data_IF_206022334402
#
_entry.id   IF_206022334402
#
_cell.length_a   1.000
_cell.length_b   1.000
_cell.length_c   1.000
_cell.angle_alpha   90.00
_cell.angle_beta   90.00
_cell.angle_gamma   90.00
#
_symmetry.space_group_name_H-M   'P 1'
#
loop_
_entity.id
_entity.type
_entity.pdbx_description
1 polymer ?
#
# COMPACT_ATOMS: atom_id res chain seq x y z
N UNK A 1 -36.42 14.37 49.94
CA UNK A 1 -36.43 12.74 49.31
C UNK A 1 -35.00 12.49 48.79
N UNK A 2 -34.01 13.73 49.28
CA UNK A 2 -33.10 14.05 48.73
C UNK A 2 -31.77 13.44 48.10
N UNK A 3 -31.58 12.17 48.69
CA UNK A 3 -30.58 11.11 48.75
C UNK A 3 -31.14 10.32 47.61
N UNK A 4 -32.29 9.95 47.11
CA UNK A 4 -32.94 9.23 45.87
C UNK A 4 -32.81 9.59 44.80
N UNK A 5 -32.76 11.09 44.94
CA UNK A 5 -32.65 12.38 43.58
C UNK A 5 -31.27 12.01 43.37
N UNK A 6 -30.06 12.28 44.63
CA UNK A 6 -28.49 11.95 44.19
C UNK A 6 -28.36 10.89 43.26
N UNK A 7 -28.98 9.80 44.23
CA UNK A 7 -28.54 8.01 43.62
C UNK A 7 -29.08 8.04 42.40
N UNK A 8 -30.02 8.64 41.82
CA UNK A 8 -30.27 8.80 40.52
C UNK A 8 -29.44 9.45 39.69
N UNK A 9 -29.15 10.58 40.10
CA UNK A 9 -28.18 11.42 39.25
C UNK A 9 -26.55 10.82 39.07
N UNK A 10 -26.09 10.59 40.07
CA UNK A 10 -24.84 9.32 40.18
C UNK A 10 -24.95 8.14 39.08
N UNK A 11 -26.44 7.50 39.29
CA UNK A 11 -26.58 6.01 38.50
C UNK A 11 -26.91 6.63 36.68
N UNK A 12 -27.16 7.80 36.84
CA UNK A 12 -27.35 8.33 35.15
C UNK A 12 -26.02 8.47 34.71
N UNK A 13 -25.32 9.46 35.66
CA UNK A 13 -23.42 9.69 35.10
C UNK A 13 -22.87 8.40 35.37
N UNK A 14 -22.88 7.52 35.62
CA UNK A 14 -22.20 6.20 35.91
C UNK A 14 -22.44 5.52 34.59
N UNK A 15 -23.52 5.28 33.92
CA UNK A 15 -24.26 4.65 32.80
C UNK A 15 -23.27 5.29 31.62
N UNK A 16 -23.41 6.46 31.63
CA UNK A 16 -23.16 7.27 30.78
C UNK A 16 -21.33 7.02 30.10
N UNK A 17 -21.10 7.41 31.25
CA UNK A 17 -19.39 6.80 31.33
C UNK A 17 -19.49 5.55 31.19
N UNK A 18 -20.32 4.13 31.54
CA UNK A 18 -20.10 2.81 30.67
C UNK A 18 -20.23 2.78 29.32
N UNK A 19 -21.43 4.06 28.43
CA UNK A 19 -21.47 4.21 27.00
C UNK A 19 -20.34 4.79 26.73
N UNK A 20 -19.43 5.73 27.06
CA UNK A 20 -18.19 5.87 26.81
C UNK A 20 -17.35 5.15 26.35
N UNK A 21 -17.02 4.04 27.58
CA UNK A 21 -16.10 3.06 27.56
C UNK A 21 -16.61 1.69 26.99
N UNK A 22 -17.62 1.25 26.47
CA UNK A 22 -18.04 0.57 25.40
C UNK A 22 -17.82 1.09 24.14
N UNK A 23 -18.52 2.23 23.81
CA UNK A 23 -18.09 2.91 22.44
C UNK A 23 -16.55 3.06 22.05
N UNK A 24 -16.01 3.28 22.93
CA UNK A 24 -14.58 3.63 22.62
C UNK A 24 -13.50 2.12 22.55
N UNK A 25 -14.28 1.17 23.11
CA UNK A 25 -14.04 -0.35 23.21
C UNK A 25 -14.10 -0.77 21.24
N UNK A 26 -15.54 -0.48 21.07
CA UNK A 26 -16.10 -0.84 19.67
C UNK A 26 -15.11 -0.32 18.72
N UNK A 27 -14.90 1.16 18.80
CA UNK A 27 -14.00 1.85 18.38
C UNK A 27 -12.87 1.09 17.71
N UNK A 28 -12.01 0.61 18.92
CA UNK A 28 -10.90 -0.18 19.09
C UNK A 28 -11.00 -1.45 17.97
N UNK A 29 -11.85 -2.53 18.28
CA UNK A 29 -12.08 -3.57 17.79
C UNK A 29 -12.30 -3.10 16.09
N UNK A 30 -12.91 -1.98 15.59
CA UNK A 30 -13.45 -1.65 13.81
C UNK A 30 -11.58 -1.59 13.83
N UNK A 31 -11.02 -1.14 14.55
CA UNK A 31 -9.52 -0.36 13.98
C UNK A 31 -8.83 -1.68 13.47
N UNK A 32 -9.06 -2.99 14.90
CA UNK A 32 -8.19 -3.82 14.72
C UNK A 32 -8.55 -4.77 13.33
N UNK A 33 -9.88 -4.60 13.35
CA UNK A 33 -10.49 -5.26 11.43
C UNK A 33 -10.05 -4.39 11.12
N UNK A 34 -9.93 -2.94 10.56
CA UNK A 34 -9.98 -2.36 9.94
C UNK A 34 -8.43 -2.60 9.15
N UNK A 35 -7.37 -2.70 10.24
CA UNK A 35 -5.79 -2.62 9.50
C UNK A 35 -5.87 -4.36 9.04
N UNK A 36 -6.63 -4.83 8.91
CA UNK A 36 -6.66 -6.09 8.84
C UNK A 36 -7.17 -6.45 6.93
N UNK A 37 -8.07 -5.75 6.88
CA UNK A 37 -9.24 -5.63 5.76
C UNK A 37 -9.68 -4.66 4.88
N UNK A 38 -9.26 -3.27 5.59
CA UNK A 38 -9.13 -2.29 4.79
C UNK A 38 -10.63 -1.82 4.34
N UNK A 39 -11.61 -2.58 4.59
CA UNK A 39 -13.09 -2.22 4.54
C UNK A 39 -14.03 -0.84 4.76
N UNK A 40 -14.75 -0.36 4.05
CA UNK A 40 -15.13 0.44 4.05
C UNK A 40 -16.54 0.64 5.69
N UNK A 41 -17.12 -0.81 5.71
CA UNK A 41 -17.92 -0.78 6.71
C UNK A 41 -16.93 -1.12 8.44
N UNK A 42 -15.95 -1.24 8.07
CA UNK A 42 -15.64 -1.22 9.39
C UNK A 42 -14.73 -0.07 9.84
N UNK A 43 -14.12 1.31 8.86
CA UNK A 43 -14.20 2.16 8.68
C UNK A 43 -15.51 2.86 9.11
N UNK A 44 -16.76 2.83 8.18
CA UNK A 44 -17.97 3.42 9.18
C UNK A 44 -18.18 2.78 10.64
N UNK A 45 -17.83 2.17 10.82
CA UNK A 45 -17.74 1.57 12.74
C UNK A 45 -17.05 2.31 12.98
N UNK A 46 -15.68 2.17 12.87
CA UNK A 46 -14.95 3.19 13.69
C UNK A 46 -15.22 4.58 14.04
N UNK A 47 -15.47 5.17 12.49
CA UNK A 47 -16.06 6.69 12.46
C UNK A 47 -17.37 7.12 13.11
N UNK A 48 -18.20 6.27 13.31
CA UNK A 48 -19.50 6.43 14.38
C UNK A 48 -19.27 6.35 15.44
N UNK A 49 -19.01 5.30 15.97
CA UNK A 49 -18.38 4.92 17.52
C UNK A 49 -17.16 5.82 18.41
N UNK A 50 -16.73 6.12 17.60
CA UNK A 50 -15.47 7.60 17.75
C UNK A 50 -16.36 8.71 18.04
N UNK A 51 -17.37 9.02 16.86
CA UNK A 51 -18.20 10.29 16.90
C UNK A 51 -18.86 10.19 18.34
N UNK A 52 -19.45 9.33 18.93
CA UNK A 52 -20.33 9.10 19.75
C UNK A 52 -19.79 8.95 21.35
N UNK A 53 -18.56 8.86 21.27
CA UNK A 53 -17.74 9.62 22.09
C UNK A 53 -17.48 11.18 22.12
N UNK A 54 -16.98 11.37 21.52
CA UNK A 54 -16.43 13.15 21.18
C UNK A 54 -18.42 13.41 21.33
N UNK A 55 -19.74 13.16 21.37
CA UNK A 55 -20.87 13.80 21.44
C UNK A 55 -21.18 13.81 22.90
N UNK A 56 -20.38 12.73 24.00
CA UNK A 56 -20.20 13.39 25.29
C UNK A 56 -19.73 14.11 25.99
N UNK A 57 -18.76 14.81 25.45
CA UNK A 57 -17.78 15.81 25.82
C UNK A 57 -18.60 17.07 24.73
N UNK A 58 -19.21 16.77 24.06
CA UNK A 58 -20.25 18.62 23.23
C UNK A 58 -20.79 19.43 24.32
N UNK A 59 -20.26 20.43 23.99
CA UNK A 59 -20.81 21.40 25.23
C UNK A 59 -20.16 21.26 26.93
N UNK A 60 -18.90 20.34 26.82
CA UNK A 60 -18.79 20.86 28.17
C UNK A 60 -17.71 21.81 28.19
N UNK A 61 -17.55 22.46 29.10
CA UNK A 61 -17.09 23.86 29.36
C UNK A 61 -15.74 23.88 30.70
N UNK A 62 -15.75 22.39 31.25
CA UNK A 62 -15.09 22.54 32.32
C UNK A 62 -13.90 22.90 32.13
N UNK A 63 -12.82 23.69 33.14
CA UNK A 63 -11.44 23.93 32.99
C UNK A 63 -10.79 22.82 33.82
N UNK A 64 -11.24 21.80 33.55
CA UNK A 64 -10.68 20.31 34.19
C UNK A 64 -9.62 19.77 33.14
N UNK A 65 -8.13 19.99 33.80
CA UNK A 65 -7.24 19.58 32.75
C UNK A 65 -7.33 18.20 32.90
N UNK A 66 -7.84 17.25 33.19
CA UNK A 66 -8.58 15.78 33.09
C UNK A 66 -8.99 16.03 31.91
N UNK A 67 -10.03 16.56 31.96
CA UNK A 67 -11.44 16.02 31.03
C UNK A 67 -10.96 16.55 29.25
N UNK A 68 -9.96 17.96 29.47
CA UNK A 68 -9.60 18.45 28.32
C UNK A 68 -8.40 17.60 27.50
N UNK A 69 -7.64 16.98 28.38
CA UNK A 69 -6.56 16.15 27.94
C UNK A 69 -7.35 14.77 27.22
N UNK A 70 -8.43 14.04 27.81
CA UNK A 70 -9.26 13.16 27.56
C UNK A 70 -9.59 13.53 25.59
N UNK A 71 -10.56 14.47 25.77
CA UNK A 71 -10.79 15.09 24.73
C UNK A 71 -9.56 14.93 23.09
N UNK A 72 -8.68 15.90 23.67
CA UNK A 72 -7.17 15.85 22.99
C UNK A 72 -6.56 14.53 22.21
N UNK A 73 -7.09 13.48 23.49
CA UNK A 73 -6.67 12.10 22.94
C UNK A 73 -7.22 11.50 21.97
N UNK A 74 -8.56 11.34 22.39
CA UNK A 74 -9.59 11.31 21.69
C UNK A 74 -9.34 11.86 20.23
N UNK A 75 -9.48 13.14 19.92
CA UNK A 75 -9.48 13.55 18.83
C UNK A 75 -7.63 13.00 17.98
N UNK A 76 -6.76 13.11 18.65
CA UNK A 76 -5.27 12.42 18.36
C UNK A 76 -5.13 11.17 17.93
N UNK A 77 -6.20 10.22 18.34
CA UNK A 77 -6.43 8.99 18.04
C UNK A 77 -7.55 8.56 17.07
N UNK A 78 -8.21 9.55 16.70
CA UNK A 78 -9.07 9.51 15.27
C UNK A 78 -8.29 10.40 14.20
N UNK A 79 -7.47 10.98 14.57
CA UNK A 79 -6.72 11.59 13.54
C UNK A 79 -5.65 10.93 13.03
N UNK A 80 -4.84 9.77 13.65
CA UNK A 80 -4.01 8.96 13.70
C UNK A 80 -4.95 8.11 12.84
N UNK A 81 -6.02 7.58 13.05
CA UNK A 81 -7.03 6.49 12.16
C UNK A 81 -7.24 6.86 10.99
N UNK A 82 -7.40 8.06 10.87
CA UNK A 82 -7.65 9.14 9.18
C UNK A 82 -6.10 9.01 8.48
N UNK A 83 -5.39 9.32 9.14
CA UNK A 83 -3.81 8.86 8.44
C UNK A 83 -4.15 8.02 7.88
N UNK A 84 -4.18 6.51 8.86
CA UNK A 84 -4.28 5.32 8.31
C UNK A 84 -4.79 4.99 6.94
N UNK A 85 -6.38 5.32 7.09
CA UNK A 85 -7.29 5.40 6.06
C UNK A 85 -6.87 6.00 4.38
N UNK A 86 -6.45 7.56 4.99
CA UNK A 86 -5.05 8.10 3.68
C UNK A 86 -3.97 7.50 3.25
N UNK A 87 -3.14 7.23 3.94
CA UNK A 87 -2.26 6.13 3.38
C UNK A 87 -2.36 4.72 2.81
N UNK A 88 -3.74 4.11 3.15
CA UNK A 88 -4.15 2.93 2.58
C UNK A 88 -5.02 3.29 1.24
N UNK A 89 -5.26 4.09 1.24
CA UNK A 89 -6.43 4.99 -0.10
C UNK A 89 -4.92 5.29 -1.30
N UNK A 90 -4.15 5.83 -0.87
CA UNK A 90 -2.71 6.34 -1.04
C UNK A 90 -2.36 4.98 -2.29
N UNK A 91 -2.11 4.16 -0.90
CA UNK A 91 -1.46 3.10 -1.59
C UNK A 91 -2.49 2.30 -3.01
N UNK A 92 -3.89 2.20 -2.44
CA UNK A 92 -4.47 1.45 -3.66
C UNK A 92 -4.48 1.97 -5.04
N UNK A 93 -3.88 3.52 -4.95
CA UNK A 93 -4.51 4.44 -5.93
C UNK A 93 -2.86 4.24 -6.27
N UNK A 94 -1.94 3.99 -6.17
CA UNK A 94 -0.57 3.81 -6.84
C UNK A 94 -0.01 2.40 -7.36
N UNK A 95 -0.93 1.53 -6.65
CA UNK A 95 -1.60 -0.30 -7.16
C UNK A 95 -1.71 0.16 -8.44
N UNK A 96 -3.14 0.49 -8.25
CA UNK A 96 -4.22 0.39 -9.46
C UNK A 96 -3.87 1.54 -10.95
N UNK A 97 -3.09 2.41 -10.52
CA UNK A 97 -2.75 3.70 -11.59
C UNK A 97 -1.80 3.52 -12.25
N UNK A 98 -1.19 3.42 -11.19
CA UNK A 98 0.73 3.42 -11.85
C UNK A 98 1.77 1.77 -11.75
N UNK A 99 1.26 1.16 -10.77
CA UNK A 99 2.01 -0.53 -11.26
C UNK A 99 1.34 -1.15 -12.07
N UNK A 100 0.11 -1.33 -11.90
CA UNK A 100 -0.60 -2.18 -12.95
C UNK A 100 -0.77 -1.85 -14.04
N UNK A 101 -0.62 -0.66 -14.72
CA UNK A 101 -0.24 -0.14 -15.54
C UNK A 101 1.05 -0.26 -16.26
N UNK A 102 2.20 0.05 -15.28
CA UNK A 102 3.24 -0.25 -15.84
C UNK A 102 3.86 -1.36 -16.14
N UNK A 103 3.47 -2.10 -15.21
CA UNK A 103 3.24 -4.04 -15.40
C UNK A 103 2.78 -4.30 -16.83
N UNK A 104 1.55 -3.56 -17.43
CA UNK A 104 1.21 -4.14 -18.29
C UNK A 104 1.61 -3.44 -19.72
N UNK A 105 2.63 -2.46 -19.32
CA UNK A 105 3.59 -1.73 -20.49
C UNK A 105 4.41 -2.41 -20.79
N UNK A 106 5.16 -2.99 -19.08
CA UNK A 106 6.49 -3.74 -19.46
C UNK A 106 6.07 -5.15 -20.36
N UNK A 107 5.54 -5.90 -19.92
CA UNK A 107 4.76 -7.23 -20.71
C UNK A 107 4.55 -6.85 -22.01
N UNK A 108 4.11 -5.71 -22.44
CA UNK A 108 3.99 -5.37 -24.30
C UNK A 108 5.53 -5.25 -24.55
N UNK A 109 6.08 -4.52 -23.45
CA UNK A 109 7.51 -4.08 -24.26
C UNK A 109 8.73 -5.08 -24.59
N UNK A 110 8.55 -6.17 -23.39
CA UNK A 110 9.16 -7.44 -23.36
C UNK A 110 8.89 -8.52 -24.23
N UNK A 111 7.39 -8.57 -25.02
CA UNK A 111 6.61 -9.41 -26.10
C UNK A 111 7.59 -8.23 -27.18
N UNK A 112 7.65 -6.82 -27.38
CA UNK A 112 7.83 -6.55 -28.87
C UNK A 112 10.06 -6.88 -29.32
N UNK A 113 10.66 -6.18 -27.69
CA UNK A 113 11.36 -6.52 -27.60
C UNK A 113 12.27 -8.10 -28.05
N UNK A 114 11.44 -8.77 -27.85
CA UNK A 114 11.48 -10.16 -28.02
C UNK A 114 11.39 -10.79 -29.43
N UNK A 115 10.34 -9.87 -30.25
CA UNK A 115 9.53 -10.06 -31.36
C UNK A 115 11.02 -9.67 -32.45
N UNK A 116 11.34 -8.41 -32.13
CA UNK A 116 12.98 -7.91 -32.90
C UNK A 116 14.40 -9.00 -32.46
N UNK A 117 14.31 -9.11 -31.50
CA UNK A 117 15.35 -10.69 -31.12
C UNK A 117 15.26 -11.47 -31.43
N UNK A 118 14.31 -12.17 -32.43
CA UNK A 118 13.75 -12.79 -33.01
C UNK A 118 14.57 -12.90 -34.51
N UNK A 119 14.55 -11.85 -35.18
CA UNK A 119 14.32 -11.28 -36.16
C UNK A 119 16.25 -10.87 -36.13
N UNK A 120 16.86 -11.39 -35.24
CA UNK A 120 18.17 -10.47 -34.94
C UNK A 120 18.86 -12.47 -35.56
N UNK A 121 19.91 -11.64 -35.99
CA UNK A 121 21.28 -12.83 -36.41
C UNK A 121 21.73 -13.84 -35.15
N UNK A 122 21.58 -12.82 -33.61
CA UNK A 122 22.16 -13.71 -32.73
C UNK A 122 21.20 -14.17 -31.92
N UNK A 123 21.01 -15.92 -31.69
CA UNK A 123 20.54 -16.77 -31.07
C UNK A 123 20.22 -16.01 -29.00
N UNK A 124 21.34 -15.59 -28.67
CA UNK A 124 21.62 -14.94 -27.36
C UNK A 124 20.93 -13.84 -26.66
N UNK A 125 20.26 -12.82 -27.92
CA UNK A 125 19.62 -12.23 -27.53
C UNK A 125 17.97 -12.73 -27.41
N UNK A 126 17.46 -13.68 -28.37
CA UNK A 126 16.15 -14.32 -27.83
C UNK A 126 16.42 -15.10 -26.78
N UNK A 127 17.44 -15.62 -26.31
CA UNK A 127 17.44 -16.68 -25.21
C UNK A 127 17.16 -15.26 -23.92
N UNK A 128 18.45 -14.24 -23.99
CA UNK A 128 18.15 -13.68 -22.80
C UNK A 128 16.63 -12.65 -23.21
N UNK A 129 16.18 -12.85 -23.93
CA UNK A 129 14.68 -11.74 -24.04
C UNK A 129 13.38 -13.07 -22.96
N UNK A 130 14.05 -14.23 -23.67
CA UNK A 130 12.98 -15.03 -22.85
C UNK A 130 13.00 -15.30 -20.86
N UNK A 131 14.33 -15.57 -20.84
CA UNK A 131 14.56 -15.27 -19.24
C UNK A 131 14.74 -13.86 -18.38
N UNK A 132 14.98 -13.07 -19.23
CA UNK A 132 13.68 -11.10 -18.78
C UNK A 132 12.50 -11.38 -18.57
N UNK A 133 12.03 -11.93 -19.59
CA UNK A 133 10.29 -12.27 -19.64
C UNK A 133 9.96 -13.19 -18.22
N UNK A 134 10.28 -14.18 -18.68
CA UNK A 134 9.97 -15.10 -16.95
C UNK A 134 10.50 -14.77 -15.42
N UNK A 135 11.54 -13.84 -15.37
CA UNK A 135 11.82 -12.91 -14.27
C UNK A 135 10.87 -11.75 -13.60
N UNK A 136 10.60 -10.90 -14.99
CA UNK A 136 9.77 -10.18 -14.94
C UNK A 136 8.09 -10.74 -14.70
N UNK A 137 7.40 -11.71 -15.18
CA UNK A 137 6.42 -12.50 -14.77
C UNK A 137 6.52 -12.95 -12.56
N UNK A 138 7.50 -13.25 -12.87
CA UNK A 138 7.60 -13.89 -11.93
C UNK A 138 7.53 -12.27 -10.54
N UNK A 139 8.61 -11.60 -11.21
CA UNK A 139 8.56 -9.98 -10.34
C UNK A 139 7.43 -9.58 -10.03
N UNK A 140 6.50 -9.51 -11.03
CA UNK A 140 4.59 -9.09 -10.85
C UNK A 140 4.27 -9.63 -9.74
N UNK A 141 4.43 -10.79 -9.73
CA UNK A 141 3.25 -12.18 -9.23
C UNK A 141 3.88 -11.91 -7.93
N UNK A 142 4.91 -11.71 -7.53
CA UNK A 142 5.81 -11.48 -6.06
C UNK A 142 5.47 -10.06 -5.38
N UNK A 143 5.51 -9.19 -6.76
CA UNK A 143 5.43 -8.05 -6.08
C UNK A 143 3.55 -7.54 -5.81
N UNK A 144 2.73 -8.34 -6.54
CA UNK A 144 1.10 -8.62 -6.01
C UNK A 144 1.09 -9.23 -4.68
N UNK A 145 1.43 -10.40 -4.47
CA UNK A 145 1.59 -11.34 -3.30
C UNK A 145 2.16 -10.23 -2.00
N UNK A 146 3.23 -9.53 -1.70
CA UNK A 146 3.59 -8.88 -1.06
C UNK A 146 2.67 -7.36 -0.89
N UNK A 147 2.27 -7.21 -1.79
CA UNK A 147 0.81 -6.01 -1.83
C UNK A 147 -0.12 -6.48 -0.99
N UNK A 148 -0.21 -7.60 -0.99
CA UNK A 148 -1.64 -8.42 -0.42
C UNK A 148 -1.25 -9.02 0.62
N UNK A 149 0.25 -9.26 1.27
CA UNK A 149 0.08 -10.28 2.17
C UNK A 149 1.16 -9.46 3.44
N UNK A 150 1.93 -8.36 2.77
CA UNK A 150 3.06 -7.77 3.49
C UNK A 150 4.41 -9.08 3.94
N UNK A 151 4.11 -9.47 3.36
CA UNK A 151 5.37 -10.90 3.82
C UNK A 151 6.74 -10.36 2.77
N UNK A 152 7.58 -10.37 3.67
CA UNK A 152 9.16 -9.38 3.64
C UNK A 152 9.58 -10.60 2.70
N UNK A 153 9.00 -11.95 2.76
CA UNK A 153 10.03 -12.28 1.75
C UNK A 153 9.60 -12.50 0.10
N UNK A 154 8.39 -12.00 0.30
CA UNK A 154 7.56 -12.01 -1.25
C UNK A 154 8.51 -10.58 -1.27
N UNK A 155 9.13 -9.42 -1.02
CA UNK A 155 9.95 -8.30 -1.39
C UNK A 155 11.13 -7.78 -1.58
N UNK A 156 11.42 -9.35 -0.69
CA UNK A 156 13.46 -9.56 -0.69
C UNK A 156 13.11 -10.11 -2.00
N UNK A 157 12.49 -10.78 -2.62
CA UNK A 157 12.19 -11.65 -3.74
C UNK A 157 12.07 -10.92 -5.07
N UNK A 158 11.47 -9.66 -5.02
CA UNK A 158 10.71 -8.81 -5.82
C UNK A 158 12.12 -7.81 -5.78
N UNK A 159 12.86 -7.55 -5.15
CA UNK A 159 14.32 -7.11 -4.98
C UNK A 159 15.04 -7.29 -5.79
N UNK A 160 15.25 -8.82 -5.88
CA UNK A 160 16.38 -9.44 -5.81
C UNK A 160 15.95 -9.79 -7.41
N UNK A 161 14.99 -10.43 -7.95
CA UNK A 161 14.22 -10.15 -9.03
C UNK A 161 14.81 -8.92 -10.44
N UNK A 162 14.90 -7.95 -9.98
CA UNK A 162 15.22 -6.75 -9.95
C UNK A 162 16.74 -6.70 -10.38
N UNK A 163 17.14 -7.19 -9.65
CA UNK A 163 18.37 -6.85 -9.51
C UNK A 163 19.11 -7.98 -10.80
N UNK A 164 18.62 -9.09 -10.51
CA UNK A 164 18.83 -10.19 -12.10
C UNK A 164 18.21 -9.41 -13.07
N UNK A 165 17.23 -8.91 -13.25
CA UNK A 165 16.90 -8.33 -14.55
C UNK A 165 17.77 -7.31 -14.79
N UNK A 166 18.61 -6.63 -13.81
CA UNK A 166 19.33 -5.37 -14.31
C UNK A 166 20.63 -6.35 -15.05
N UNK A 167 21.20 -7.19 -14.33
CA UNK A 167 22.28 -8.22 -14.98
C UNK A 167 22.13 -8.96 -16.54
N UNK A 168 20.63 -9.10 -16.66
CA UNK A 168 20.31 -9.55 -17.80
C UNK A 168 20.40 -8.18 -19.03
N UNK A 169 19.53 -6.87 -18.44
CA UNK A 169 19.96 -5.48 -19.42
C UNK A 169 21.54 -5.57 -19.98
N UNK A 170 22.45 -5.34 -18.67
CA UNK A 170 23.70 -5.60 -18.95
C UNK A 170 24.58 -6.24 -19.96
N UNK A 171 24.09 -7.47 -19.96
CA UNK A 171 24.34 -8.37 -21.07
C UNK A 171 23.78 -8.38 -22.31
N UNK A 172 22.58 -7.90 -22.30
CA UNK A 172 21.74 -6.92 -23.90
C UNK A 172 22.81 -6.14 -24.09
N UNK A 173 22.73 -5.33 -23.60
CA UNK A 173 23.64 -4.13 -23.93
C UNK A 173 24.71 -4.46 -24.34
N UNK A 174 25.82 -5.29 -23.45
CA UNK A 174 26.95 -5.51 -24.41
C UNK A 174 26.70 -6.35 -25.87
N UNK A 175 25.17 -7.24 -26.09
CA UNK A 175 25.39 -7.62 -27.17
C UNK A 175 24.89 -6.98 -28.27
N UNK A 176 24.57 -5.82 -27.73
CA UNK A 176 23.61 -4.46 -28.44
C UNK A 176 24.95 -3.76 -29.36
N UNK A 177 25.69 -3.60 -28.01
CA UNK A 177 27.48 -2.75 -28.78
C UNK A 177 27.88 -3.42 -29.55
N UNK A 178 28.15 -4.39 -29.35
CA UNK A 178 29.26 -5.12 -30.09
C UNK A 178 28.90 -6.00 -31.37
N UNK A 179 27.41 -6.12 -31.48
CA UNK A 179 26.53 -6.70 -32.81
C UNK A 179 25.77 -6.25 -33.60
N UNK A 180 25.62 -6.74 -34.83
CA UNK A 180 25.45 -5.68 -36.08
C UNK A 180 23.56 -6.25 -35.48
N UNK A 181 22.91 -5.27 -35.17
CA UNK A 181 21.46 -5.03 -34.43
C UNK A 181 20.69 -4.02 -34.99
N UNK A 182 19.73 -3.89 -35.14
CA UNK A 182 18.93 -2.91 -36.19
C UNK A 182 18.60 -2.42 -35.18
N UNK A 183 18.00 -0.52 -35.55
CA UNK A 183 17.27 0.31 -34.75
C UNK A 183 16.31 0.09 -33.83
N UNK A 184 15.64 -0.64 -34.55
CA UNK A 184 14.45 -1.09 -33.72
C UNK A 184 14.15 -1.74 -32.78
N UNK A 185 15.26 -2.86 -32.55
CA UNK A 185 15.66 -3.71 -31.91
C UNK A 185 16.30 -2.50 -30.18
N UNK A 186 17.13 -1.72 -30.62
CA UNK A 186 17.99 -0.78 -29.74
C UNK A 186 16.85 0.27 -28.94
N UNK A 187 16.06 0.74 -30.02
CA UNK A 187 14.79 1.43 -29.36
C UNK A 187 13.90 0.61 -28.58
N UNK A 188 13.58 -0.75 -28.79
CA UNK A 188 12.90 -1.46 -28.15
C UNK A 188 13.11 -2.01 -27.01
N UNK A 189 14.42 -2.05 -27.02
CA UNK A 189 15.03 -2.62 -25.60
C UNK A 189 15.23 -1.07 -24.52
N UNK A 190 15.75 -0.21 -25.27
CA UNK A 190 15.67 0.91 -24.30
C UNK A 190 14.57 1.48 -23.51
N UNK A 191 13.54 1.41 -24.50
CA UNK A 191 11.96 1.54 -23.76
C UNK A 191 11.49 -0.04 -23.06
N UNK A 192 12.15 -0.91 -22.96
CA UNK A 192 12.15 -1.87 -22.06
C UNK A 192 12.51 -1.56 -20.95
N UNK A 193 14.28 -1.06 -20.62
CA UNK A 193 14.68 -0.90 -19.59
C UNK A 193 14.09 0.62 -18.53
N UNK A 194 13.74 1.46 -19.46
CA UNK A 194 12.99 2.43 -18.78
C UNK A 194 11.68 2.46 -18.54
N UNK A 195 10.77 1.57 -18.71
CA UNK A 195 9.74 0.82 -18.30
C UNK A 195 9.68 -0.20 -16.70
N UNK A 196 11.13 -0.53 -17.22
CA UNK A 196 10.92 -1.73 -16.00
C UNK A 196 11.84 -0.49 -14.66
N UNK A 197 12.58 0.67 -15.23
CA UNK A 197 13.32 1.25 -14.12
C UNK A 197 11.73 1.68 -13.85
N UNK A 198 10.92 2.41 -14.39
CA UNK A 198 9.44 3.05 -14.06
C UNK A 198 8.53 1.94 -12.82
N UNK A 199 9.02 0.18 -13.34
CA UNK A 199 8.16 -0.32 -12.59
C UNK A 199 8.99 -0.55 -11.32
N UNK A 200 10.20 -1.10 -11.19
CA UNK A 200 11.11 -0.55 -10.01
C UNK A 200 10.89 0.23 -8.93
N UNK A 201 10.77 1.71 -9.56
CA UNK A 201 10.56 3.00 -8.92
C UNK A 201 8.77 2.61 -8.19
N UNK A 202 8.04 2.63 -8.60
CA UNK A 202 6.57 1.92 -8.22
C UNK A 202 6.60 1.42 -7.23
N UNK A 203 7.06 0.34 -7.71
CA UNK A 203 7.14 -1.07 -5.96
C UNK A 203 8.09 -0.43 -4.85
N UNK A 204 8.97 0.29 -5.13
CA UNK A 204 9.61 1.10 -3.85
C UNK A 204 8.86 2.50 -3.31
N UNK A 205 8.23 2.73 -3.63
CA UNK A 205 7.17 3.71 -3.47
C UNK A 205 5.93 3.27 -2.82
N UNK A 206 5.51 2.32 -3.21
CA UNK A 206 4.47 1.25 -2.36
C UNK A 206 4.98 0.76 -0.97
N UNK A 207 6.33 0.10 -1.17
CA UNK A 207 6.89 -0.53 -0.11
C UNK A 207 6.95 0.44 1.05
N UNK A 208 7.54 1.76 0.46
CA UNK A 208 7.79 2.81 1.53
C UNK A 208 6.25 3.43 2.43
N UNK A 209 5.18 3.24 1.27
CA UNK A 209 4.18 3.78 1.43
C UNK A 209 3.45 2.45 2.45
N UNK A 210 3.64 1.64 2.89
CA UNK A 210 3.44 0.22 3.46
C UNK A 210 4.18 0.35 4.78
N UNK A 211 5.78 0.44 4.30
CA UNK A 211 6.34 0.27 5.84
C UNK A 211 6.43 1.43 6.70
N UNK A 212 5.89 2.78 6.40
CA UNK A 212 5.71 4.54 7.16
C UNK A 212 4.95 4.03 8.27
#
# INVERSE_FOLDING_TARGET
NDGLGSYKDLADETNQISEIENDFFEAALAFKDYVINYDEQTKETFTQNINTVQTFFTGETTDSTVVQNVIAKIDDYESSFNQIVQLNEEKERIVTDEFDNISSKVINSISEFKSYAQKSITSSLLSLSDNIQQILDETISFAHNYLQSKSSTDKEIVISNFEEIESLFNRVNYEISYGIVSDELINSFETLRDLTDQLRESFTQIVTAIES
#
